data_IF_281116822215
#
_entry.id   IF_281116822215
#
_cell.length_a   1.000
_cell.length_b   1.000
_cell.length_c   1.000
_cell.angle_alpha   90.00
_cell.angle_beta   90.00
_cell.angle_gamma   90.00
#
_symmetry.space_group_name_H-M   'P 1'
#
loop_
_entity.id
_entity.type
_entity.pdbx_description
1 polymer ?
#
# COMPACT_ATOMS: atom_id res chain seq x y z
N UNK A 1 -11.85 -28.09 -1.23
CA UNK A 1 -11.44 -28.79 -2.27
C UNK A 1 -9.96 -29.14 -2.58
N UNK A 2 -8.87 -28.17 -2.60
CA UNK A 2 -7.76 -28.29 -2.42
C UNK A 2 -6.73 -28.47 -1.26
N UNK A 3 -7.34 -28.13 -0.71
CA UNK A 3 -6.70 -29.08 0.85
C UNK A 3 -6.78 -30.24 0.48
N UNK A 4 -7.75 -30.76 0.59
CA UNK A 4 -8.78 -32.38 0.72
C UNK A 4 -7.75 -33.55 -0.92
N UNK A 5 -7.81 -32.46 -1.45
CA UNK A 5 -7.17 -33.38 -3.01
C UNK A 5 -5.92 -33.74 -2.75
N UNK A 6 -4.78 -32.61 -1.40
CA UNK A 6 -3.91 -32.53 -1.42
C UNK A 6 -3.45 -33.13 0.01
N UNK A 7 -4.48 -34.33 0.55
CA UNK A 7 -4.06 -35.42 1.34
C UNK A 7 -4.64 -34.22 2.81
N UNK A 8 -5.68 -33.66 2.86
CA UNK A 8 -5.91 -33.08 3.74
C UNK A 8 -5.34 -31.60 4.40
N UNK A 9 -5.53 -30.63 5.34
CA UNK A 9 -4.98 -29.98 5.92
C UNK A 9 -3.43 -29.88 6.48
N UNK A 10 -3.61 -31.33 7.40
CA UNK A 10 -1.99 -31.38 7.97
C UNK A 10 -0.90 -31.33 6.72
N UNK A 11 -1.44 -32.64 5.80
CA UNK A 11 -0.79 -32.87 4.97
C UNK A 11 0.13 -31.26 3.80
N UNK A 12 -0.74 -30.68 3.58
CA UNK A 12 -0.35 -29.18 3.28
C UNK A 12 0.71 -28.41 4.35
N UNK A 13 0.23 -28.49 4.96
CA UNK A 13 1.30 -27.93 6.04
C UNK A 13 2.24 -28.69 6.48
N UNK A 14 2.63 -30.11 6.45
CA UNK A 14 4.06 -30.48 6.28
C UNK A 14 4.75 -30.13 4.96
N UNK A 15 4.12 -30.75 4.15
CA UNK A 15 4.68 -30.05 2.57
C UNK A 15 5.63 -28.82 2.86
N UNK A 16 4.29 -27.61 3.25
CA UNK A 16 4.78 -26.54 3.27
C UNK A 16 6.08 -26.11 4.59
N UNK A 17 5.96 -26.75 5.69
CA UNK A 17 7.23 -27.02 6.12
C UNK A 17 8.73 -27.34 5.99
N UNK A 18 8.49 -28.60 5.47
CA UNK A 18 9.27 -29.05 4.68
C UNK A 18 9.80 -28.35 3.87
N UNK A 19 9.57 -27.35 2.92
CA UNK A 19 9.44 -26.10 1.98
C UNK A 19 10.40 -25.26 2.53
N UNK A 20 10.14 -25.04 3.77
CA UNK A 20 10.82 -23.94 4.25
C UNK A 20 10.03 -22.86 4.22
N UNK A 21 8.59 -23.02 3.84
CA UNK A 21 7.38 -21.84 3.25
C UNK A 21 6.81 -21.62 4.75
N UNK A 22 6.79 -21.70 5.71
CA UNK A 22 6.67 -21.69 7.11
C UNK A 22 7.07 -20.99 7.90
N UNK A 23 8.02 -20.00 7.78
CA UNK A 23 9.19 -19.17 8.24
C UNK A 23 8.81 -17.97 8.58
N UNK A 24 7.59 -18.01 9.39
CA UNK A 24 6.82 -17.03 9.61
C UNK A 24 8.08 -15.72 10.42
N UNK A 25 8.63 -16.44 11.52
CA UNK A 25 9.17 -15.68 13.15
C UNK A 25 10.58 -15.75 12.37
N UNK A 26 11.41 -14.73 11.06
CA UNK A 26 12.62 -14.45 11.12
C UNK A 26 12.67 -13.11 11.85
N UNK A 27 12.80 -13.09 12.54
CA UNK A 27 13.69 -11.79 13.45
C UNK A 27 14.50 -11.38 13.21
N UNK A 28 15.47 -11.16 12.01
CA UNK A 28 16.41 -10.58 11.43
C UNK A 28 16.26 -9.65 11.28
N UNK A 29 16.95 -8.43 12.60
CA UNK A 29 17.43 -7.04 12.04
C UNK A 29 17.57 -6.54 11.00
N UNK A 30 18.37 -7.27 10.05
CA UNK A 30 18.87 -6.50 8.66
C UNK A 30 17.76 -6.19 7.85
N UNK A 31 17.78 -5.06 7.55
CA UNK A 31 16.77 -3.98 6.65
C UNK A 31 16.61 -4.32 5.06
N UNK A 32 18.31 -5.13 5.06
CA UNK A 32 17.82 -5.76 3.39
C UNK A 32 17.16 -7.05 3.04
N UNK A 33 17.01 -7.73 4.29
CA UNK A 33 16.26 -8.83 3.61
C UNK A 33 14.73 -8.77 3.63
N UNK A 34 14.26 -9.03 2.27
CA UNK A 34 12.96 -9.13 1.90
C UNK A 34 11.77 -8.84 2.57
N UNK A 35 11.82 -9.80 3.65
CA UNK A 35 10.61 -10.18 4.21
C UNK A 35 10.98 -11.06 5.58
N UNK A 36 10.90 -9.82 6.48
CA UNK A 36 11.31 -10.38 7.85
C UNK A 36 10.07 -9.89 8.78
N UNK A 37 10.37 -10.77 10.14
CA UNK A 37 8.63 -9.95 10.98
C UNK A 37 8.92 -8.74 11.22
N UNK A 38 10.35 -7.57 11.41
CA UNK A 38 10.47 -6.34 11.63
C UNK A 38 9.63 -5.80 10.21
N UNK A 39 10.59 -6.06 9.09
CA UNK A 39 10.29 -5.20 7.96
C UNK A 39 9.16 -5.36 7.67
N UNK A 40 8.30 -6.54 7.79
CA UNK A 40 6.56 -6.73 7.82
C UNK A 40 5.83 -5.87 8.44
N UNK A 41 6.20 -6.01 9.59
CA UNK A 41 5.62 -5.58 11.33
C UNK A 41 5.57 -3.80 11.22
N UNK A 42 6.93 -3.18 10.73
CA UNK A 42 7.21 -1.44 10.78
C UNK A 42 6.70 -1.35 9.77
N UNK A 43 7.55 -1.73 8.30
CA UNK A 43 7.35 -1.21 7.34
C UNK A 43 5.33 -1.42 6.95
N UNK A 44 4.76 -2.20 6.93
CA UNK A 44 3.60 -2.63 6.25
C UNK A 44 2.90 -1.86 7.06
N UNK A 45 3.00 -1.76 8.72
CA UNK A 45 1.78 -0.85 9.28
C UNK A 45 2.22 0.56 9.03
N UNK A 46 3.05 1.05 8.62
CA UNK A 46 2.98 2.75 7.96
C UNK A 46 2.60 2.64 6.57
N UNK A 47 2.67 1.58 6.04
CA UNK A 47 1.82 1.78 4.61
C UNK A 47 0.40 1.68 4.81
N UNK A 48 -0.23 0.70 5.98
CA UNK A 48 -1.38 0.55 6.06
C UNK A 48 -2.19 2.18 6.66
N UNK A 49 -1.08 2.66 7.08
CA UNK A 49 -1.57 3.56 8.21
C UNK A 49 -2.17 5.07 7.08
N UNK A 50 -1.42 5.26 6.10
CA UNK A 50 -1.62 6.12 5.37
C UNK A 50 -2.83 5.59 4.38
N UNK A 51 -3.14 4.83 3.98
CA UNK A 51 -4.67 4.00 3.53
C UNK A 51 -5.30 3.86 3.82
N UNK A 52 -5.21 3.66 5.13
CA UNK A 52 -6.53 3.91 6.26
C UNK A 52 -6.97 5.62 6.62
N UNK A 53 -5.85 6.04 6.94
CA UNK A 53 -6.07 7.49 7.17
C UNK A 53 -6.03 8.61 6.63
N UNK A 54 -4.90 8.88 5.61
CA UNK A 54 -5.00 9.89 4.41
C UNK A 54 -5.04 9.40 3.43
N UNK A 55 -5.68 8.03 2.70
CA UNK A 55 -6.24 8.04 1.62
C UNK A 55 -7.97 8.98 1.04
N UNK A 56 -7.53 9.35 0.39
CA UNK A 56 -9.04 10.09 0.00
C UNK A 56 -10.40 9.54 0.13
N UNK A 57 -10.33 8.17 -0.68
CA UNK A 57 -11.41 7.35 -0.28
C UNK A 57 -11.93 7.02 0.66
N UNK A 58 -10.85 6.67 1.52
CA UNK A 58 -11.45 6.19 2.92
C UNK A 58 -12.04 7.21 3.98
N UNK A 59 -10.99 8.20 3.71
CA UNK A 59 -11.43 9.91 4.38
C UNK A 59 -12.88 10.09 3.97
N UNK A 60 -13.27 10.15 2.98
CA UNK A 60 -15.03 10.05 2.64
C UNK A 60 -15.92 9.52 2.87
N UNK A 61 -15.53 7.85 2.78
CA UNK A 61 -16.38 7.02 3.31
C UNK A 61 -16.70 7.21 4.64
N UNK A 62 -15.70 7.44 5.32
CA UNK A 62 -15.50 7.69 7.00
C UNK A 62 -16.25 8.86 7.44
N UNK A 63 -16.25 9.74 6.75
CA UNK A 63 -16.72 11.39 7.10
C UNK A 63 -18.20 11.29 6.29
N UNK A 64 -19.09 9.98 5.87
CA UNK A 64 -20.38 9.47 5.28
C UNK A 64 -21.09 9.31 6.54
N UNK A 65 -20.35 8.62 7.57
CA UNK A 65 -20.85 7.97 8.56
C UNK A 65 -21.15 8.83 9.81
N UNK A 66 -22.44 8.80 10.27
CA UNK A 66 -23.13 10.03 11.05
C UNK A 66 -22.65 10.56 12.24
N UNK A 67 -22.08 8.90 12.77
CA UNK A 67 -21.51 9.21 14.69
C UNK A 67 -20.18 8.60 14.53
N UNK A 68 -19.55 9.05 15.55
CA UNK A 68 -17.57 9.38 15.43
C UNK A 68 -18.04 7.74 16.24
N UNK A 69 -18.86 7.14 17.12
CA UNK A 69 -19.10 5.97 17.59
C UNK A 69 -18.71 4.62 16.32
N UNK A 70 -19.73 4.91 15.32
CA UNK A 70 -20.00 4.18 14.39
C UNK A 70 -18.96 4.16 13.80
N UNK A 71 -17.76 5.23 13.41
CA UNK A 71 -16.76 5.28 12.64
C UNK A 71 -16.07 4.30 13.33
N UNK A 72 -15.54 4.03 14.67
CA UNK A 72 -14.96 3.22 15.56
C UNK A 72 -15.46 1.91 14.97
N UNK A 73 -16.65 1.52 15.29
CA UNK A 73 -17.00 0.04 15.03
C UNK A 73 -16.74 -0.01 13.26
N UNK A 74 -16.79 0.92 12.82
CA UNK A 74 -16.56 0.38 10.97
C UNK A 74 -15.21 0.34 11.44
N UNK A 75 -14.78 0.59 11.49
CA UNK A 75 -12.61 0.84 11.17
C UNK A 75 -12.47 -0.63 12.19
N UNK A 76 -12.89 -0.86 13.55
CA UNK A 76 -12.50 -2.70 14.20
C UNK A 76 -13.51 -3.66 13.35
N UNK A 77 -14.35 -3.90 12.31
CA UNK A 77 -15.05 -4.15 11.65
C UNK A 77 -14.17 -4.36 10.57
N UNK A 78 -13.56 -3.42 9.80
CA UNK A 78 -12.96 -3.60 8.62
C UNK A 78 -11.42 -3.90 9.07
N UNK A 79 -10.50 -4.15 10.55
CA UNK A 79 -9.57 -4.51 10.96
C UNK A 79 -9.82 -5.97 10.71
N UNK A 80 -10.56 -6.64 11.47
CA UNK A 80 -11.00 -7.79 11.95
C UNK A 80 -11.26 -8.69 10.47
N UNK A 81 -12.03 -8.07 9.80
CA UNK A 81 -12.32 -8.70 8.57
C UNK A 81 -11.27 -9.22 7.34
N UNK A 82 -10.24 -7.90 7.27
CA UNK A 82 -9.20 -7.79 6.50
C UNK A 82 -7.92 -8.75 7.26
N UNK A 83 -8.04 -8.98 8.47
CA UNK A 83 -7.33 -9.77 9.09
C UNK A 83 -7.63 -11.50 8.18
N UNK A 84 -9.15 -12.12 8.38
CA UNK A 84 -9.55 -13.36 8.64
C UNK A 84 -9.59 -13.19 6.76
N UNK A 85 -9.36 -12.42 5.83
CA UNK A 85 -9.51 -12.53 4.47
C UNK A 85 -7.68 -12.90 3.94
N UNK A 86 -6.83 -11.84 5.15
CA UNK A 86 -5.47 -12.17 4.82
C UNK A 86 -4.70 -13.21 4.88
N UNK A 87 -5.68 -14.38 6.29
CA UNK A 87 -5.63 -15.89 6.42
C UNK A 87 -5.71 -16.65 5.36
N UNK A 88 -7.12 -16.37 4.82
CA UNK A 88 -7.44 -17.00 3.67
C UNK A 88 -6.43 -17.35 2.84
N UNK A 89 -6.28 -16.25 2.30
CA UNK A 89 -5.35 -15.54 1.20
C UNK A 89 -4.10 -16.82 1.32
N UNK A 90 -3.45 -16.52 2.63
CA UNK A 90 -2.39 -17.27 2.98
C UNK A 90 -2.64 -18.63 2.99
N UNK A 91 -3.66 -19.25 3.57
CA UNK A 91 -3.69 -20.49 3.08
C UNK A 91 -3.63 -21.19 1.77
N UNK A 92 -4.72 -20.14 0.69
CA UNK A 92 -4.79 -20.58 -0.40
C UNK A 92 -2.85 -20.49 -1.39
N UNK A 93 -2.24 -19.75 -0.59
CA UNK A 93 -0.69 -19.47 -1.23
C UNK A 93 -0.14 -20.73 -0.85
N UNK A 94 -0.16 -21.67 0.06
CA UNK A 94 0.19 -22.91 1.15
C UNK A 94 -0.55 -23.95 0.04
N UNK A 95 -1.72 -23.75 0.16
CA UNK A 95 -2.51 -25.02 -0.67
C UNK A 95 -1.95 -25.28 -2.20
N UNK A 96 -1.32 -23.86 -2.86
CA UNK A 96 -1.04 -23.92 -4.42
C UNK A 96 0.22 -24.30 -4.29
N UNK A 97 0.99 -24.18 -3.33
CA UNK A 97 2.76 -24.84 -3.04
C UNK A 97 2.32 -26.02 -3.20
N UNK A 98 1.49 -26.96 -1.94
CA UNK A 98 1.47 -28.09 -1.39
C UNK A 98 1.31 -29.04 -2.44
N UNK A 99 0.50 -28.34 -3.70
CA UNK A 99 -0.17 -28.84 -4.90
C UNK A 99 1.19 -29.30 -6.09
N UNK A 100 1.85 -27.90 -6.43
CA UNK A 100 2.48 -28.12 -7.11
C UNK A 100 4.33 -28.23 -6.47
N UNK A 101 4.33 -28.52 -5.44
CA UNK A 101 5.93 -29.25 -4.70
C UNK A 101 6.72 -29.77 -5.71
N UNK A 102 6.42 -30.45 -6.23
CA UNK A 102 7.32 -31.70 -6.73
C UNK A 102 7.33 -31.16 -8.32
N UNK A 103 6.13 -30.66 -8.63
CA UNK A 103 6.44 -29.76 -10.42
C UNK A 103 5.67 -28.63 -10.22
N UNK A 104 6.34 -27.43 -10.39
CA UNK A 104 6.36 -26.19 -10.65
C UNK A 104 5.40 -25.50 -12.29
N UNK A 105 4.11 -25.30 -12.01
CA UNK A 105 3.68 -24.97 -13.54
C UNK A 105 4.54 -24.04 -13.88
N UNK A 106 5.09 -22.93 -13.12
CA UNK A 106 6.10 -21.42 -14.11
C UNK A 106 7.53 -22.67 -14.55
N UNK A 107 7.94 -23.25 -14.19
CA UNK A 107 9.54 -23.65 -14.71
C UNK A 107 8.92 -24.77 -15.81
N UNK A 108 8.05 -25.34 -15.81
CA UNK A 108 7.57 -26.22 -16.48
C UNK A 108 6.37 -25.83 -17.63
N UNK A 109 6.56 -24.59 -17.84
CA UNK A 109 5.76 -23.50 -18.80
C UNK A 109 4.69 -23.67 -18.78
N UNK A 110 3.75 -23.83 -18.02
CA UNK A 110 2.61 -24.31 -17.95
C UNK A 110 1.59 -22.62 -17.02
N UNK A 111 2.60 -22.22 -16.30
CA UNK A 111 2.43 -20.89 -15.87
C UNK A 111 3.15 -19.80 -16.64
N UNK A 112 3.00 -18.34 -17.25
CA UNK A 112 4.17 -17.54 -18.19
C UNK A 112 4.72 -16.86 -16.81
N UNK A 113 3.63 -16.36 -16.35
CA UNK A 113 3.86 -15.46 -14.79
C UNK A 113 3.28 -16.02 -13.39
N UNK A 114 4.00 -15.25 -12.40
CA UNK A 114 3.82 -16.16 -10.90
C UNK A 114 2.17 -15.26 -10.47
N UNK A 115 1.74 -14.19 -11.38
CA UNK A 115 0.82 -13.79 -10.66
C UNK A 115 -0.44 -14.44 -11.39
N UNK A 116 -0.21 -16.01 -12.02
CA UNK A 116 -1.15 -16.52 -12.78
C UNK A 116 -1.39 -17.88 -12.23
N UNK A 117 -0.46 -18.23 -10.91
CA UNK A 117 -0.49 -19.38 -10.18
C UNK A 117 -1.85 -19.63 -9.19
N UNK A 118 -2.41 -18.58 -8.96
CA UNK A 118 -3.67 -18.89 -8.13
C UNK A 118 -4.88 -19.25 -9.37
N UNK A 119 -5.06 -18.76 -10.41
CA UNK A 119 -6.05 -18.78 -11.34
C UNK A 119 -5.87 -19.93 -11.77
N UNK A 120 -4.33 -20.35 -12.39
CA UNK A 120 -4.07 -21.79 -12.60
C UNK A 120 -4.31 -22.68 -12.10
N UNK A 121 -4.64 -22.45 -10.93
CA UNK A 121 -5.06 -23.58 -9.43
C UNK A 121 -6.35 -23.60 -9.45
N UNK A 122 -7.08 -22.89 -9.46
CA UNK A 122 -8.17 -23.04 -9.64
C UNK A 122 -8.91 -23.71 -10.86
N UNK A 123 -8.58 -23.28 -12.14
CA UNK A 123 -8.75 -23.80 -13.44
C UNK A 123 -8.31 -25.86 -12.80
N UNK A 124 -7.36 -25.94 -12.69
CA UNK A 124 -6.77 -27.25 -12.34
C UNK A 124 -7.45 -28.57 -11.40
N UNK A 125 -7.70 -27.30 -10.31
CA UNK A 125 -8.58 -28.02 -8.77
C UNK A 125 -10.13 -27.74 -9.22
N UNK A 126 -10.22 -27.03 -9.63
CA UNK A 126 -11.85 -26.79 -9.92
C UNK A 126 -12.63 -27.22 -11.18
N UNK A 127 -11.59 -27.48 -12.14
CA UNK A 127 -12.30 -27.81 -13.35
C UNK A 127 -13.45 -28.83 -13.61
N UNK A 128 -13.83 -29.79 -12.24
CA UNK A 128 -14.01 -30.84 -12.13
C UNK A 128 -15.53 -30.17 -12.14
N UNK A 129 -15.53 -29.43 -11.62
CA UNK A 129 -17.49 -28.51 -11.33
C UNK A 129 -17.52 -27.46 -12.22
N UNK A 130 -18.65 -28.03 -12.85
CA UNK A 130 -19.23 -26.96 -13.83
C UNK A 130 -19.62 -25.55 -13.57
N UNK A 131 -18.68 -24.54 -13.82
CA UNK A 131 -18.91 -23.15 -13.57
C UNK A 131 -18.46 -22.26 -12.15
N UNK A 132 -17.90 -22.97 -11.42
CA UNK A 132 -16.70 -22.58 -10.16
C UNK A 132 -15.83 -22.05 -10.74
N UNK A 133 -14.98 -22.12 -11.83
CA UNK A 133 -13.88 -21.66 -11.92
C UNK A 133 -13.83 -20.44 -13.00
N UNK A 134 -15.37 -20.23 -13.25
CA UNK A 134 -16.05 -19.47 -14.19
C UNK A 134 -16.55 -17.96 -13.12
N UNK A 135 -17.12 -18.57 -12.19
CA UNK A 135 -17.41 -17.76 -10.88
C UNK A 135 -16.34 -16.94 -9.74
N UNK A 136 -14.76 -17.64 -9.73
CA UNK A 136 -14.10 -17.63 -9.74
C UNK A 136 -13.21 -16.45 -10.43
N UNK A 137 -13.42 -16.47 -11.51
CA UNK A 137 -12.59 -15.65 -12.53
C UNK A 137 -13.61 -14.19 -12.67
N UNK A 138 -14.86 -14.53 -12.21
CA UNK A 138 -16.05 -13.22 -12.39
C UNK A 138 -16.05 -12.48 -10.75
N UNK A 139 -15.45 -13.21 -10.24
CA UNK A 139 -15.30 -12.55 -8.61
C UNK A 139 -14.22 -11.57 -8.63
N UNK A 140 -13.22 -12.29 -9.42
CA UNK A 140 -11.82 -11.55 -9.42
C UNK A 140 -12.05 -10.34 -10.28
N UNK A 141 -12.55 -10.27 -11.40
CA UNK A 141 -12.70 -9.46 -11.95
C UNK A 141 -13.76 -8.22 -11.38
N UNK A 142 -14.77 -8.83 -10.71
CA UNK A 142 -15.63 -7.98 -9.92
C UNK A 142 -15.16 -7.03 -8.74
N UNK A 143 -14.22 -7.90 -8.09
CA UNK A 143 -13.18 -7.04 -6.85
C UNK A 143 -12.01 -5.99 -7.55
N UNK A 144 -11.61 -6.65 -8.92
CA UNK A 144 -10.91 -5.64 -9.74
C UNK A 144 -11.26 -4.21 -10.18
N UNK A 145 -12.31 -4.49 -10.53
CA UNK A 145 -13.07 -3.33 -11.11
C UNK A 145 -13.94 -2.35 -9.80
N UNK A 146 -13.67 -2.78 -8.90
CA UNK A 146 -14.59 -2.42 -7.30
C UNK A 146 -13.49 -1.32 -7.12
N UNK A 147 -12.18 -1.65 -7.01
CA UNK A 147 -11.13 -1.15 -6.59
C UNK A 147 -10.51 0.08 -7.83
N UNK A 148 -10.85 -0.33 -8.90
CA UNK A 148 -10.26 0.42 -10.02
C UNK A 148 -11.36 1.78 -9.96
N UNK A 149 -12.53 1.38 -10.17
CA UNK A 149 -13.57 2.72 -9.81
C UNK A 149 -13.45 3.25 -8.43
N UNK A 150 -13.14 2.55 -7.72
CA UNK A 150 -12.60 3.49 -6.74
C UNK A 150 -11.53 4.39 -6.52
N UNK A 151 -10.58 3.83 -7.11
CA UNK A 151 -9.40 4.79 -7.20
C UNK A 151 -9.93 5.71 -8.44
N UNK A 152 -10.09 5.34 -9.70
CA UNK A 152 -10.50 6.06 -10.38
C UNK A 152 -11.33 7.78 -10.26
N UNK A 153 -11.83 7.56 -9.32
CA UNK A 153 -13.14 8.36 -8.83
C UNK A 153 -12.24 9.05 -7.59
N UNK A 154 -11.62 8.30 -6.87
CA UNK A 154 -10.56 9.29 -5.89
C UNK A 154 -10.09 10.47 -6.76
N UNK A 155 -9.12 9.81 -7.31
CA UNK A 155 -8.07 10.58 -8.37
C UNK A 155 -9.15 11.23 -8.77
N UNK A 156 -9.85 11.73 -9.21
CA UNK A 156 -11.21 12.15 -10.38
C UNK A 156 -11.85 13.46 -9.12
N UNK A 157 -11.56 13.11 -8.37
CA UNK A 157 -12.29 14.15 -7.46
C UNK A 157 -11.02 14.78 -6.47
N UNK A 158 -10.10 14.13 -6.54
CA UNK A 158 -8.59 15.15 -5.90
C UNK A 158 -8.28 15.93 -6.72
N UNK A 159 -8.35 15.88 -8.22
CA UNK A 159 -8.00 16.62 -9.48
C UNK A 159 -9.03 17.45 -9.26
N UNK A 160 -9.98 17.30 -9.29
CA UNK A 160 -10.89 18.51 -8.97
C UNK A 160 -10.77 19.60 -8.01
N UNK A 161 -10.78 18.42 -6.71
CA UNK A 161 -10.75 19.55 -5.00
C UNK A 161 -9.70 20.62 -5.42
N UNK A 162 -8.39 20.04 -5.48
CA UNK A 162 -7.09 20.37 -5.58
C UNK A 162 -6.72 21.05 -6.66
N UNK A 163 -7.18 21.20 -7.58
CA UNK A 163 -6.81 21.82 -8.64
C UNK A 163 -8.01 23.05 -9.70
N UNK A 164 -8.86 21.88 -9.45
CA UNK A 164 -9.95 23.29 -10.59
C UNK A 164 -10.75 23.61 -9.78
N UNK A 165 -11.24 23.55 -8.55
CA UNK A 165 -12.11 23.84 -7.91
C UNK A 165 -12.20 25.23 -7.91
N UNK A 166 -10.95 26.02 -7.62
CA UNK A 166 -10.70 27.14 -7.70
C UNK A 166 -11.16 27.95 -8.59
N UNK A 167 -10.75 27.37 -9.97
CA UNK A 167 -10.98 28.08 -11.18
C UNK A 167 -12.66 28.10 -11.53
N UNK A 168 -13.20 26.87 -10.93
CA UNK A 168 -14.75 27.15 -11.37
C UNK A 168 -15.70 28.11 -10.48
N UNK A 169 -16.71 28.91 -11.33
CA UNK A 169 -17.57 29.53 -10.45
C UNK A 169 -18.12 28.56 -9.32
N UNK A 170 -18.79 28.97 -8.29
CA UNK A 170 -19.33 28.85 -7.09
C UNK A 170 -21.06 28.33 -7.77
N UNK A 171 -21.45 29.30 -8.11
CA UNK A 171 -22.82 28.90 -8.65
C UNK A 171 -22.58 27.79 -9.98
N UNK A 172 -21.80 27.01 -10.63
CA UNK A 172 -21.98 26.38 -11.67
C UNK A 172 -22.30 25.35 -10.83
N UNK A 173 -23.58 24.63 -12.04
CA UNK A 173 -24.69 23.87 -11.64
C UNK A 173 -23.96 22.44 -11.31
N UNK A 174 -24.44 21.44 -10.09
CA UNK A 174 -23.71 20.13 -10.31
C UNK A 174 -23.94 19.30 -11.19
N UNK A 175 -24.94 19.46 -12.40
CA UNK A 175 -24.47 18.51 -13.06
C UNK A 175 -23.29 18.85 -14.06
N UNK A 176 -23.18 20.31 -14.68
CA UNK A 176 -21.76 20.55 -15.36
C UNK A 176 -20.52 20.10 -14.20
N UNK A 177 -20.68 19.90 -12.94
CA UNK A 177 -19.30 19.62 -12.67
C UNK A 177 -19.36 17.88 -12.25
N UNK A 178 -20.82 17.44 -12.34
CA UNK A 178 -20.28 16.01 -12.51
C UNK A 178 -19.54 15.41 -14.09
N UNK A 179 -20.34 16.27 -15.03
CA UNK A 179 -19.49 15.92 -16.09
C UNK A 179 -18.50 16.06 -16.90
N UNK A 180 -17.42 16.94 -15.93
CA UNK A 180 -15.91 17.51 -15.56
C UNK A 180 -15.47 16.31 -15.08
N UNK A 181 -15.89 16.05 -13.89
CA UNK A 181 -15.40 14.16 -13.02
C UNK A 181 -15.40 13.43 -13.71
N UNK A 182 -16.57 13.07 -14.74
CA UNK A 182 -16.72 11.97 -15.66
C UNK A 182 -15.67 12.02 -16.87
N UNK A 183 -15.17 13.20 -17.54
CA UNK A 183 -14.60 13.67 -18.26
C UNK A 183 -13.07 13.15 -17.38
N UNK A 184 -12.30 13.72 -16.27
CA UNK A 184 -11.34 13.13 -15.75
C UNK A 184 -11.47 12.15 -15.79
N UNK A 185 -12.21 11.10 -15.22
CA UNK A 185 -12.43 9.62 -15.14
C UNK A 185 -11.62 9.03 -16.72
N UNK A 186 -12.64 9.66 -17.26
CA UNK A 186 -12.40 8.72 -18.56
C UNK A 186 -10.62 8.98 -19.42
N UNK A 187 -10.21 10.71 -18.97
CA UNK A 187 -8.89 10.64 -19.41
C UNK A 187 -7.95 9.61 -18.34
N UNK A 188 -7.96 9.70 -17.15
CA UNK A 188 -7.17 8.90 -16.32
C UNK A 188 -7.28 7.43 -16.95
N UNK A 189 -8.93 7.35 -16.90
CA UNK A 189 -8.54 5.93 -17.46
C UNK A 189 -7.71 5.12 -18.85
N UNK A 190 -7.75 6.33 -19.65
CA UNK A 190 -7.23 6.06 -20.76
C UNK A 190 -5.69 6.18 -20.49
N UNK A 191 -5.13 6.82 -19.69
CA UNK A 191 -3.75 7.24 -19.36
C UNK A 191 -3.25 5.94 -18.97
N UNK A 192 -4.47 5.22 -17.60
CA UNK A 192 -4.17 4.05 -16.81
C UNK A 192 -3.86 2.71 -18.05
N UNK A 193 -4.69 2.74 -19.06
CA UNK A 193 -4.43 1.56 -19.92
C UNK A 193 -3.43 1.43 -20.90
N UNK A 194 -2.95 2.78 -20.53
CA UNK A 194 -1.51 2.84 -22.07
C UNK A 194 -0.55 2.64 -20.67
N UNK A 195 -0.50 2.72 -19.22
CA UNK A 195 0.76 2.37 -18.39
C UNK A 195 0.74 0.73 -18.13
N UNK A 196 -0.38 0.13 -18.89
CA UNK A 196 -0.31 -1.31 -18.68
C UNK A 196 0.50 -1.59 -19.35
N UNK A 197 0.74 -1.29 -20.45
CA UNK A 197 1.63 -1.77 -21.58
C UNK A 197 3.32 -1.88 -20.81
N UNK A 198 3.31 -0.93 -20.06
CA UNK A 198 4.86 -0.82 -18.99
C UNK A 198 5.33 -1.32 -18.45
N UNK A 199 3.87 -1.53 -17.23
CA UNK A 199 4.27 -2.28 -15.72
C UNK A 199 4.06 -3.92 -16.86
N UNK A 200 3.35 -4.64 -17.63
CA UNK A 200 3.78 -5.38 -17.95
C UNK A 200 5.42 -6.26 -18.49
N UNK A 201 6.30 -4.98 -18.32
CA UNK A 201 7.79 -5.35 -18.41
C UNK A 201 8.37 -5.89 -17.17
N UNK A 202 7.80 -5.44 -16.12
CA UNK A 202 7.96 -5.90 -15.10
C UNK A 202 8.12 -6.92 -14.33
N UNK A 203 8.72 -7.80 -13.57
CA UNK A 203 8.19 -9.17 -12.68
C UNK A 203 8.02 -8.64 -11.00
N UNK A 204 7.04 -9.27 -11.31
CA UNK A 204 6.49 -9.43 -9.93
C UNK A 204 5.46 -7.87 -9.23
N UNK A 205 4.30 -7.89 -9.78
CA UNK A 205 3.47 -7.05 -10.10
C UNK A 205 3.23 -6.51 -8.44
N UNK A 206 2.72 -7.03 -7.51
CA UNK A 206 3.17 -6.71 -5.95
C UNK A 206 4.06 -6.09 -5.54
N UNK A 207 5.34 -6.45 -5.47
CA UNK A 207 6.66 -5.94 -5.03
C UNK A 207 6.76 -4.33 -5.84
N UNK A 208 6.47 -4.49 -6.86
CA UNK A 208 6.49 -2.77 -8.35
C UNK A 208 5.45 -2.29 -7.38
N UNK A 209 4.41 -2.80 -7.45
CA UNK A 209 3.14 -1.92 -6.87
C UNK A 209 3.96 -1.30 -5.66
N UNK A 210 3.74 -2.19 -4.58
CA UNK A 210 4.21 -1.62 -2.96
C UNK A 210 5.48 -0.96 -3.19
N UNK A 211 6.70 -0.68 -3.97
CA UNK A 211 7.89 -0.34 -3.91
C UNK A 211 7.18 1.51 -4.32
N UNK A 212 6.10 1.48 -5.43
CA UNK A 212 5.73 2.80 -6.04
C UNK A 212 4.58 3.57 -4.91
N UNK A 213 3.97 2.86 -4.11
CA UNK A 213 3.30 3.16 -3.24
C UNK A 213 4.21 3.91 -2.13
N UNK A 214 5.39 3.46 -1.62
CA UNK A 214 6.06 3.26 -0.94
C UNK A 214 6.80 4.91 -1.23
N UNK A 215 6.84 5.68 -2.96
CA UNK A 215 7.36 6.97 -2.39
C UNK A 215 6.48 7.98 -1.88
N UNK A 216 4.91 7.86 -2.62
CA UNK A 216 4.11 8.95 -2.07
C UNK A 216 3.83 9.00 -1.02
N UNK A 217 3.68 7.65 -0.14
CA UNK A 217 2.99 7.36 0.95
C UNK A 217 3.97 7.26 2.43
N UNK A 218 4.72 7.40 1.48
CA UNK A 218 6.36 8.30 2.80
C UNK A 218 6.51 9.13 3.26
N UNK A 219 6.15 10.18 1.97
CA UNK A 219 5.97 11.58 2.20
C UNK A 219 4.78 12.11 2.34
N UNK A 220 3.47 11.71 2.08
CA UNK A 220 2.59 11.89 3.11
C UNK A 220 2.08 11.33 4.22
N UNK A 221 2.68 10.66 4.85
CA UNK A 221 2.75 10.18 6.17
C UNK A 221 3.85 11.07 6.80
N UNK A 222 4.55 11.40 6.38
CA UNK A 222 5.43 12.69 6.90
C UNK A 222 5.05 13.69 7.20
N UNK A 223 4.15 14.44 6.37
CA UNK A 223 3.52 15.75 5.81
C UNK A 223 2.28 15.66 7.29
N UNK A 224 1.32 14.90 7.12
CA UNK A 224 0.46 14.64 8.12
C UNK A 224 0.88 14.52 9.60
N UNK A 225 1.85 13.58 9.71
CA UNK A 225 2.77 13.51 11.08
C UNK A 225 3.52 14.59 11.24
N UNK A 226 4.07 15.25 11.09
CA UNK A 226 4.37 17.03 10.65
C UNK A 226 3.43 17.60 11.41
N UNK A 227 2.40 17.74 10.64
CA UNK A 227 1.15 18.62 11.13
C UNK A 227 0.34 18.62 12.43
N UNK A 228 0.19 17.04 12.69
CA UNK A 228 -0.41 16.79 13.67
C UNK A 228 0.20 16.19 15.08
N UNK A 229 1.56 16.42 14.66
CA UNK A 229 2.78 16.07 15.88
C UNK A 229 3.01 17.40 16.53
N UNK A 230 3.73 17.85 15.48
CA UNK A 230 4.75 18.71 15.94
C UNK A 230 3.62 20.42 15.63
N UNK A 231 3.31 20.97 16.66
CA UNK A 231 3.21 22.49 16.42
C UNK A 231 4.47 23.54 15.98
N UNK A 232 5.47 23.40 16.32
CA UNK A 232 6.28 23.86 15.19
C UNK A 232 6.46 24.09 14.16
N UNK A 233 5.74 23.05 13.15
CA UNK A 233 5.56 23.19 11.84
C UNK A 233 4.85 24.10 11.29
N UNK A 234 5.40 24.75 10.02
CA UNK A 234 5.05 25.55 9.40
C UNK A 234 4.56 24.90 7.88
N UNK A 235 4.00 25.94 6.81
CA UNK A 235 3.38 25.66 5.64
C UNK A 235 5.16 25.19 4.57
N UNK A 236 5.56 26.03 5.05
CA UNK A 236 7.47 25.82 4.30
C UNK A 236 8.07 24.72 4.22
N UNK A 237 8.22 24.74 5.51
CA UNK A 237 8.74 22.60 6.59
C UNK A 237 7.51 21.99 5.66
N UNK A 238 6.65 22.01 5.99
CA UNK A 238 5.56 20.86 5.07
C UNK A 238 6.20 20.98 3.34
N UNK A 239 6.02 22.05 3.41
CA UNK A 239 5.89 21.59 1.43
C UNK A 239 7.97 21.27 0.92
N UNK A 240 8.72 21.37 1.86
CA UNK A 240 10.06 21.46 1.87
C UNK A 240 10.52 19.79 2.13
N UNK A 241 9.59 19.46 3.03
CA UNK A 241 9.80 18.25 4.08
C UNK A 241 9.33 17.03 2.98
N UNK A 242 8.00 17.71 2.51
CA UNK A 242 7.50 16.66 1.27
C UNK A 242 8.14 16.70 0.19
N UNK A 243 8.68 17.55 -0.36
CA UNK A 243 9.42 17.73 -1.76
C UNK A 243 10.82 16.42 -1.27
N UNK A 244 11.70 16.46 0.13
CA UNK A 244 12.98 15.90 -0.23
C UNK A 244 12.36 14.62 0.11
N UNK A 245 11.06 14.33 0.83
CA UNK A 245 11.00 12.96 1.09
C UNK A 245 10.76 12.78 -0.59
N UNK A 246 9.57 12.99 -1.28
CA UNK A 246 9.22 12.75 -2.66
C UNK A 246 10.73 11.94 -3.30
N UNK A 247 11.67 12.97 -3.12
CA UNK A 247 12.88 12.99 -4.24
C UNK A 247 13.65 11.72 -3.36
N UNK A 248 13.61 11.51 -2.27
CA UNK A 248 14.26 10.93 -1.47
C UNK A 248 13.96 9.04 -1.41
N UNK A 249 12.61 9.59 -1.41
CA UNK A 249 11.78 7.78 -1.91
C UNK A 249 12.06 7.26 -2.55
N UNK A 250 11.98 8.23 -4.04
CA UNK A 250 12.07 8.16 -5.34
C UNK A 250 13.27 7.78 -6.17
N UNK A 251 14.53 8.10 -5.57
CA UNK A 251 16.03 7.78 -5.66
C UNK A 251 15.86 6.37 -5.21
N UNK A 252 15.71 6.43 -3.84
CA UNK A 252 15.62 5.31 -3.31
C UNK A 252 15.00 4.21 -4.03
N UNK A 253 13.71 4.02 -4.36
CA UNK A 253 12.90 3.06 -4.87
C UNK A 253 13.30 2.81 -6.49
N UNK A 254 13.57 4.20 -7.46
CA UNK A 254 13.95 3.97 -8.36
C UNK A 254 15.63 3.32 -8.69
N UNK A 255 16.32 3.67 -7.55
CA UNK A 255 17.51 2.82 -7.87
C UNK A 255 16.99 1.46 -7.72
N UNK A 256 16.62 1.08 -6.44
CA UNK A 256 16.16 -0.37 -6.45
C UNK A 256 15.39 -1.19 -7.70
N UNK A 257 14.64 -0.94 -8.34
CA UNK A 257 14.34 -0.92 -9.58
C UNK A 257 15.30 -1.36 -10.50
N UNK A 258 15.80 -0.17 -11.05
CA UNK A 258 16.78 -0.13 -11.58
C UNK A 258 18.21 -1.38 -11.06
N UNK A 259 18.51 -1.51 -10.58
CA UNK A 259 19.48 -2.72 -9.65
C UNK A 259 18.79 -4.08 -9.95
N UNK A 260 17.85 -4.50 -9.66
CA UNK A 260 16.76 -5.52 -9.94
C UNK A 260 16.54 -5.53 -11.42
N UNK A 261 16.10 -4.59 -12.39
CA UNK A 261 16.11 -4.95 -13.91
C UNK A 261 17.20 -5.50 -14.78
N UNK A 262 18.49 -4.78 -13.68
CA UNK A 262 20.17 -5.20 -14.21
C UNK A 262 20.53 -6.70 -13.79
N UNK A 263 19.92 -7.61 -12.49
CA UNK A 263 19.94 -8.86 -12.16
C UNK A 263 20.85 -8.66 -11.27
N UNK A 264 21.07 -7.17 -10.23
CA UNK A 264 22.38 -7.10 -9.36
C UNK A 264 21.72 -7.76 -7.94
N UNK A 265 20.46 -7.47 -7.96
CA UNK A 265 19.47 -8.13 -6.56
C UNK A 265 19.51 -9.21 -6.29
N UNK A 266 19.79 -9.99 -5.37
CA UNK A 266 19.34 -11.47 -5.51
C UNK A 266 18.11 -11.51 -5.74
N UNK A 267 17.70 -12.73 -6.13
CA UNK A 267 16.32 -13.25 -5.81
C UNK A 267 16.08 -14.04 -5.34
N UNK A 268 15.45 -13.54 -4.49
CA UNK A 268 14.36 -14.09 -3.26
C UNK A 268 13.55 -15.50 -3.61
N UNK A 269 13.75 -15.90 -4.26
CA UNK A 269 13.21 -17.00 -4.89
C UNK A 269 13.74 -18.45 -3.51
N UNK A 270 12.94 -18.89 -2.92
CA UNK A 270 13.22 -20.18 -1.96
C UNK A 270 13.33 -21.17 -3.33
N UNK A 271 13.80 -22.43 -3.18
CA UNK A 271 14.26 -23.11 -4.58
C UNK A 271 12.58 -24.00 -4.53
N UNK A 272 12.71 -24.53 -5.65
CA UNK A 272 10.98 -24.92 -6.57
C UNK A 272 12.37 -26.70 -6.74
N UNK A 273 11.10 -27.55 -6.95
CA UNK A 273 11.37 -29.04 -7.18
C UNK A 273 10.60 -29.09 -8.72
N UNK A 274 11.33 -29.63 -9.77
CA UNK A 274 10.73 -30.00 -11.23
C UNK A 274 10.91 -31.75 -11.34
N UNK A 275 10.92 -32.51 -10.14
CA UNK A 275 11.49 -33.70 -10.23
C UNK A 275 10.17 -34.62 -10.96
N UNK A 276 9.62 -33.96 -10.10
CA UNK A 276 7.60 -34.73 -10.90
C UNK A 276 7.63 -34.59 -12.22
N UNK A 277 7.65 -32.91 -12.94
CA UNK A 277 7.49 -33.01 -14.43
C UNK A 277 7.83 -33.78 -15.17
N UNK A 278 6.70 -34.17 -16.11
CA UNK A 278 7.53 -34.77 -17.23
C UNK A 278 7.19 -33.59 -18.34
N UNK A 279 8.57 -33.24 -19.30
CA UNK A 279 8.43 -32.34 -19.39
C UNK A 279 10.01 -33.05 -20.89
N UNK A 280 8.86 -32.22 -22.27
CA UNK A 280 9.60 -32.72 -23.38
C UNK A 280 9.97 -31.51 -23.63
N UNK A 281 10.17 -30.61 -23.29
CA UNK A 281 10.46 -28.70 -23.54
C UNK A 281 12.08 -28.83 -23.12
N UNK A 282 12.68 -27.94 -22.98
CA UNK A 282 14.03 -27.35 -22.24
C UNK A 282 13.13 -27.02 -20.74
N UNK A 283 13.01 -27.25 -19.71
CA UNK A 283 13.12 -27.06 -18.57
C UNK A 283 13.68 -25.50 -18.64
N UNK A 284 12.71 -24.13 -18.02
CA UNK A 284 13.37 -23.16 -18.21
C UNK A 284 14.07 -23.00 -17.42
N UNK A 285 15.60 -22.94 -17.38
CA UNK A 285 16.42 -22.80 -16.76
C UNK A 285 16.35 -21.21 -16.09
N UNK A 286 15.79 -21.60 -14.76
CA UNK A 286 16.60 -20.44 -13.95
C UNK A 286 18.22 -20.40 -13.83
N UNK A 287 18.64 -19.58 -14.77
CA UNK A 287 20.25 -19.26 -15.19
C UNK A 287 19.90 -18.38 -13.83
N UNK A 288 20.47 -19.43 -12.68
CA UNK A 288 21.01 -18.11 -11.24
C UNK A 288 22.12 -18.09 -11.79
N UNK A 289 22.13 -16.93 -12.23
CA UNK A 289 23.33 -15.92 -12.45
C UNK A 289 23.94 -15.72 -10.90
N UNK A 290 24.22 -16.39 -10.71
CA UNK A 290 25.38 -15.78 -9.59
C UNK A 290 26.13 -14.82 -9.93
N UNK A 291 25.96 -13.80 -9.36
CA UNK A 291 26.65 -12.60 -9.42
C UNK A 291 27.75 -12.29 -8.95
N UNK A 292 28.55 -11.93 -10.23
CA UNK A 292 30.26 -12.24 -10.03
C UNK A 292 30.34 -10.56 -10.29
N UNK A 293 29.07 -9.36 -9.64
CA UNK A 293 29.72 -7.84 -9.94
C UNK A 293 29.74 -7.16 -8.53
N UNK A 294 29.73 -6.18 -8.60
CA UNK A 294 30.06 -5.02 -7.39
C UNK A 294 28.51 -5.20 -6.61
N UNK A 295 28.66 -5.55 -4.87
CA UNK A 295 27.36 -5.55 -4.68
C UNK A 295 26.51 -4.03 -4.53
N UNK A 296 25.74 -3.80 -4.83
CA UNK A 296 24.81 -2.47 -5.23
C UNK A 296 25.02 -1.90 -3.53
N UNK A 297 25.27 -0.58 -3.08
CA UNK A 297 25.31 0.00 -1.92
C UNK A 297 24.27 -0.55 -1.19
N UNK A 298 24.09 -0.90 0.34
CA UNK A 298 23.31 -1.27 1.09
C UNK A 298 21.53 -0.33 0.94
N UNK A 299 21.94 1.01 0.87
CA UNK A 299 21.23 1.62 0.11
C UNK A 299 19.66 1.30 -0.82
N UNK A 300 20.96 0.96 -1.26
CA UNK A 300 19.44 0.19 -3.06
C UNK A 300 19.10 -0.98 -2.51
N UNK A 301 19.71 -1.98 -1.58
CA UNK A 301 18.91 -3.50 -0.91
C UNK A 301 18.06 -3.02 0.47
N UNK A 302 17.62 -2.32 0.30
CA UNK A 302 16.68 -1.88 1.44
C UNK A 302 15.30 -2.93 1.04
N UNK A 303 14.73 -3.51 2.15
CA UNK A 303 13.27 -3.81 1.42
C UNK A 303 12.36 -2.93 1.44
N UNK A 304 11.48 -3.11 0.23
CA UNK A 304 10.62 -2.50 -0.37
C UNK A 304 9.43 -2.11 0.98
N UNK A 305 9.07 -2.81 2.18
CA UNK A 305 8.30 -2.19 3.26
C UNK A 305 8.66 -1.07 3.54
N UNK A 306 10.15 -0.89 3.75
CA UNK A 306 11.10 0.17 4.92
C UNK A 306 10.95 1.34 3.69
N UNK A 307 10.89 1.60 2.35
CA UNK A 307 10.56 2.59 1.92
C UNK A 307 9.62 3.89 1.99
N UNK A 308 8.20 3.79 2.73
CA UNK A 308 7.39 4.91 3.17
C UNK A 308 7.73 5.60 4.46
N UNK A 309 8.79 4.00 5.40
CA UNK A 309 9.12 4.58 6.85
C UNK A 309 10.52 5.58 6.55
N UNK A 310 11.35 5.23 5.38
CA UNK A 310 12.40 6.21 5.47
C UNK A 310 11.89 7.50 4.56
N UNK A 311 11.11 7.44 4.23
CA UNK A 311 10.70 9.19 3.19
C UNK A 311 9.88 9.85 3.92
N UNK A 312 9.20 8.95 5.37
CA UNK A 312 8.19 9.62 6.32
C UNK A 312 9.52 10.58 7.17
N UNK A 313 10.55 9.87 7.86
CA UNK A 313 11.77 10.17 8.29
C UNK A 313 12.49 10.98 7.98
N UNK A 314 12.55 11.13 6.34
CA UNK A 314 12.97 12.44 5.50
C UNK A 314 12.40 13.74 5.48
N UNK A 315 10.80 13.35 5.50
CA UNK A 315 10.32 14.72 5.65
C UNK A 315 9.88 15.41 6.64
N UNK A 316 10.03 14.49 7.85
CA UNK A 316 9.68 14.84 9.01
C UNK A 316 11.24 15.66 9.38
N UNK A 317 11.94 15.27 9.27
CA UNK A 317 13.36 15.69 9.22
C UNK A 317 13.69 17.73 9.02
N UNK A 318 13.56 17.22 7.59
CA UNK A 318 13.72 18.29 6.93
C UNK A 318 12.11 19.13 6.95
N UNK A 319 11.47 18.93 7.32
CA UNK A 319 10.35 19.98 7.64
C UNK A 319 10.63 20.37 9.06
N UNK A 320 10.91 19.73 10.36
CA UNK A 320 11.18 20.67 11.09
C UNK A 320 12.27 21.39 10.69
N UNK A 321 13.28 21.23 10.57
CA UNK A 321 14.65 21.72 10.36
C UNK A 321 13.88 23.13 9.53
N UNK A 322 13.46 22.93 8.69
CA UNK A 322 12.90 24.55 7.85
C UNK A 322 12.18 24.96 8.61
N UNK A 323 10.89 24.26 9.48
CA UNK A 323 10.76 24.97 9.83
C UNK A 323 10.78 25.56 11.35
N UNK A 324 11.69 25.11 11.59
CA UNK A 324 12.64 25.97 12.85
C UNK A 324 13.06 27.59 12.28
N UNK A 325 13.80 27.22 11.13
CA UNK A 325 14.72 28.60 10.45
C UNK A 325 13.75 29.33 9.96
N UNK A 326 12.18 28.91 9.59
CA UNK A 326 11.30 29.77 9.12
C UNK A 326 10.17 30.39 10.22
N UNK A 327 10.23 29.81 11.27
CA UNK A 327 9.61 30.41 12.44
C UNK A 327 9.03 31.55 12.26
N UNK A 328 7.64 32.26 12.14
CA UNK A 328 7.49 33.22 12.77
C UNK A 328 6.97 33.26 14.42
N UNK A 329 6.98 34.35 15.11
CA UNK A 329 6.74 34.64 16.58
C UNK A 329 5.72 34.29 16.91
N UNK A 330 4.61 34.57 16.05
CA UNK A 330 3.33 34.58 16.36
C UNK A 330 2.19 33.73 15.84
N UNK A 331 2.59 32.70 15.33
CA UNK A 331 2.07 31.70 15.20
C UNK A 331 1.37 30.97 16.06
N UNK A 332 0.26 31.29 16.33
CA UNK A 332 -0.62 30.59 17.17
C UNK A 332 -1.75 29.06 16.28
N UNK A 333 -1.05 28.43 16.83
CA UNK A 333 -1.62 26.91 15.86
C UNK A 333 -3.27 26.20 17.02
N UNK A 334 -4.03 26.28 15.99
CA UNK A 334 -5.01 25.63 17.09
C UNK A 334 -4.86 23.92 17.56
N UNK A 335 -5.66 24.03 19.20
CA UNK A 335 -5.30 22.76 19.50
C UNK A 335 -6.13 22.00 18.99
N UNK A 336 -7.43 22.05 18.33
CA UNK A 336 -8.03 21.05 17.69
C UNK A 336 -7.16 20.12 16.44
N UNK A 337 -6.17 20.58 15.87
CA UNK A 337 -5.08 20.23 14.46
C UNK A 337 -4.06 19.23 15.31
N UNK A 338 -3.96 19.39 16.55
CA UNK A 338 -2.61 18.57 16.95
C UNK A 338 -3.29 17.33 17.96
N UNK A 339 -2.84 15.89 17.47
CA UNK A 339 -3.73 14.80 18.39
C UNK A 339 -3.50 15.22 19.50
N UNK A 340 -4.80 14.43 19.77
CA UNK A 340 -5.04 15.00 21.64
C UNK A 340 -3.82 14.06 22.56
N UNK A 341 -3.45 13.49 21.43
CA UNK A 341 -1.91 12.32 22.46
C UNK A 341 -1.19 13.44 23.01
N UNK A 342 -0.79 14.27 21.84
CA UNK A 342 0.48 15.39 21.74
C UNK A 342 -0.19 16.40 22.04
N UNK A 343 -1.20 16.89 22.34
CA UNK A 343 -1.01 18.17 23.01
C UNK A 343 -0.22 18.60 24.29
N UNK A 344 0.55 18.03 24.52
CA UNK A 344 1.65 18.76 25.89
C UNK A 344 2.21 19.25 25.02
N UNK A 345 2.53 19.50 23.91
CA UNK A 345 4.05 19.89 23.11
C UNK A 345 3.22 21.41 22.66
N UNK A 346 1.89 22.17 23.14
CA UNK A 346 1.59 23.30 23.06
C UNK A 346 1.78 23.85 24.23
N UNK A 347 1.92 25.08 24.10
CA UNK A 347 2.44 26.11 24.95
C UNK A 347 0.98 26.47 25.78
N UNK A 348 1.42 26.49 27.10
CA UNK A 348 0.11 26.50 28.10
C UNK A 348 -0.96 26.98 27.75
N UNK A 349 -0.81 28.41 27.34
CA UNK A 349 -1.78 29.40 27.38
C UNK A 349 -3.14 28.88 26.39
N UNK A 350 -2.79 28.05 25.57
CA UNK A 350 -3.35 27.39 24.78
C UNK A 350 -4.60 26.59 25.01
N UNK A 351 -3.88 26.04 25.96
CA UNK A 351 -4.37 24.86 26.45
C UNK A 351 -6.01 25.44 27.43
N UNK A 352 -5.76 26.26 27.86
CA UNK A 352 -6.78 26.82 29.03
C UNK A 352 -8.17 27.14 27.73
N UNK A 353 -7.95 27.70 26.66
CA UNK A 353 -8.61 28.24 26.50
C UNK A 353 -9.72 27.46 25.34
N UNK A 354 -9.50 25.98 25.39
CA UNK A 354 -9.97 24.79 24.36
C UNK A 354 -10.77 24.77 25.83
N UNK A 355 -10.44 24.02 27.26
CA UNK A 355 -11.41 23.06 27.64
C UNK A 355 -12.88 23.58 27.97
N UNK A 356 -13.23 24.95 27.65
CA UNK A 356 -14.64 25.74 27.65
C UNK A 356 -15.37 24.84 26.35
N UNK A 357 -15.00 24.11 25.45
CA UNK A 357 -15.47 24.23 24.28
C UNK A 357 -15.88 22.19 24.09
N UNK A 358 -15.71 21.33 25.09
CA UNK A 358 -15.24 19.89 24.74
C UNK A 358 -16.74 19.04 25.25
N UNK A 359 -17.76 19.96 24.97
CA UNK A 359 -19.54 19.13 25.20
C UNK A 359 -20.06 19.27 23.59
N UNK A 360 -19.75 18.17 23.14
CA UNK A 360 -20.81 17.70 21.88
C UNK A 360 -20.11 17.98 20.39
N UNK A 361 -19.28 17.58 19.64
CA UNK A 361 -19.08 17.10 18.44
C UNK A 361 -19.63 16.40 17.53
N UNK A 362 -20.37 17.04 16.84
CA UNK A 362 -21.32 16.11 15.79
C UNK A 362 -20.25 16.41 14.45
N UNK A 363 -19.79 15.35 13.62
CA UNK A 363 -19.28 15.08 12.29
C UNK A 363 -19.11 16.40 11.02
N UNK A 364 -20.82 16.89 11.16
CA UNK A 364 -21.17 17.56 10.00
C UNK A 364 -21.28 19.01 10.57
N UNK A 365 -20.76 19.33 12.00
CA UNK A 365 -20.52 20.90 11.60
C UNK A 365 -19.11 21.39 12.23
N UNK A 366 -18.52 21.93 11.72
CA UNK A 366 -17.65 23.10 12.27
C UNK A 366 -18.77 23.92 12.97
N UNK A 367 -18.54 24.21 14.17
CA UNK A 367 -18.75 25.88 14.46
C UNK A 367 -17.83 26.19 15.55
N UNK A 368 -16.58 26.71 15.62
CA UNK A 368 -16.50 27.71 16.13
C UNK A 368 -16.69 29.13 15.83
N UNK A 369 -17.61 29.95 15.51
CA UNK A 369 -17.29 31.43 15.17
C UNK A 369 -16.26 32.03 14.40
N UNK A 370 -16.36 32.35 12.76
CA UNK A 370 -16.40 33.33 11.87
C UNK A 370 -16.76 34.65 12.74
N UNK A 371 -15.95 35.60 13.80
CA UNK A 371 -15.77 36.58 13.66
C UNK A 371 -14.36 36.89 13.96
N UNK A 372 -14.03 38.31 12.94
CA UNK A 372 -13.25 39.65 12.90
C UNK A 372 -11.94 38.69 12.42
#
# INVERSE_FOLDING_TARGET
>A
MGLYQSGGVGNVFKIARDGGRLDVFNFDLDPTVRDTFWTFAVGSSAMWMVDVAVNQGTLQRLSAVPTFAKVKLVMVLFGIISVIFKVLTTITGIAVYARYADCDPLQSGKALHMDQLVPYYVMDVGGSILGLPGLFIAGVFAAALSTLSTNLLNLATTIYTDFLSGFVPKSTPEKKISYLLKLIVVVVGIVDCCLVFLVAKFGGILQFAISLLGITYGSLLGIFTLGMVFPIANEKGALSGGLAGLIFSGFMVFGNLFYKYHGLLPDHRKPISTQGCNVTTPLLSDNYKSYEGEIPSAFFRVSFWYFSICGCIVTVVVGLLVSFVTRKSDSNVRPELISPVFQFLLPTKQLKKDRSCKDDIPLKRVPCEIVE
#
